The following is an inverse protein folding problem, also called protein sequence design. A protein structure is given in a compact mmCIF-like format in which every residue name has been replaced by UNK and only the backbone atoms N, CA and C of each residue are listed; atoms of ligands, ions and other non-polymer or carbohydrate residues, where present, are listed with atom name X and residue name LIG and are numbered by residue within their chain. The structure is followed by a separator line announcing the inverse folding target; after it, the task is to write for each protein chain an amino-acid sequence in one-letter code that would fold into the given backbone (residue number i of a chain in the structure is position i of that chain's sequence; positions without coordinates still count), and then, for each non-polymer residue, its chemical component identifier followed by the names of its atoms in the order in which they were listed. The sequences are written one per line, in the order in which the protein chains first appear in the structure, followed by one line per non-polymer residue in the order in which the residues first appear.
data_IF_166769890073
#
_entry.id   IF_166769890073
#
_cell.length_a   1.000
_cell.length_b   1.000
_cell.length_c   1.000
_cell.angle_alpha   90.00
_cell.angle_beta   90.00
_cell.angle_gamma   90.00
#
_symmetry.space_group_name_H-M   'P 1'
#
loop_
_entity.id
_entity.type
_entity.pdbx_description
1 polymer ?
#
# COMPACT_ATOMS: atom_id res chain seq x y z
N UNK A 1 -24.26 26.00 21.35
CA UNK A 1 -22.50 25.58 21.46
C UNK A 1 -21.82 26.88 21.13
N UNK A 2 -21.82 27.21 19.83
CA UNK A 2 -20.85 28.93 19.31
C UNK A 2 -21.34 29.60 19.85
N UNK A 3 -22.33 30.11 20.23
CA UNK A 3 -22.61 31.48 21.25
C UNK A 3 -22.10 31.22 22.59
N UNK A 4 -22.35 30.31 23.01
CA UNK A 4 -21.48 29.79 24.52
C UNK A 4 -20.51 30.18 24.19
N UNK A 5 -19.38 29.67 24.11
CA UNK A 5 -18.24 29.77 23.25
C UNK A 5 -17.66 31.18 23.59
N UNK A 6 -18.43 32.19 22.78
CA UNK A 6 -17.99 33.59 21.89
C UNK A 6 -18.29 33.93 23.35
N UNK A 7 -19.50 33.96 24.19
CA UNK A 7 -19.27 34.37 25.64
C UNK A 7 -18.08 34.15 26.33
N UNK A 8 -17.70 33.10 26.98
CA UNK A 8 -16.98 32.95 27.01
C UNK A 8 -14.87 33.33 26.28
N UNK A 9 -15.22 34.45 25.45
CA UNK A 9 -13.83 34.38 24.78
C UNK A 9 -13.30 33.07 24.76
N UNK A 10 -14.06 31.82 23.65
CA UNK A 10 -13.31 30.91 23.65
C UNK A 10 -13.20 31.04 22.27
N UNK A 11 -12.82 30.43 21.01
CA UNK A 11 -12.98 30.51 19.52
C UNK A 11 -13.14 28.69 19.93
N UNK A 12 -13.44 28.71 19.18
CA UNK A 12 -14.37 26.94 18.39
C UNK A 12 -13.44 26.27 18.29
N UNK A 13 -12.05 26.65 17.44
CA UNK A 13 -10.99 26.06 17.27
C UNK A 13 -10.01 25.60 18.49
N UNK A 14 -10.02 26.30 19.60
CA UNK A 14 -9.24 25.99 20.94
C UNK A 14 -10.18 25.57 21.86
N UNK A 15 -11.83 25.47 21.64
CA UNK A 15 -12.36 24.31 22.34
C UNK A 15 -12.16 23.38 21.76
N UNK A 16 -12.22 22.87 20.60
CA UNK A 16 -11.76 21.40 20.24
C UNK A 16 -10.46 21.10 20.36
N UNK A 17 -8.99 21.82 20.35
CA UNK A 17 -7.96 21.72 20.67
C UNK A 17 -7.94 21.08 21.94
N UNK A 18 -8.36 21.74 22.97
CA UNK A 18 -8.77 21.51 24.72
C UNK A 18 -9.78 20.08 24.29
N UNK A 19 -10.74 20.04 24.08
CA UNK A 19 -11.13 18.70 23.36
C UNK A 19 -10.64 17.20 23.43
N UNK A 20 -9.60 17.68 22.16
CA UNK A 20 -8.89 16.76 21.26
C UNK A 20 -7.66 16.52 22.14
N UNK A 21 -7.21 17.20 22.81
CA UNK A 21 -5.94 16.76 23.92
C UNK A 21 -6.21 15.98 25.37
N UNK A 22 -7.91 15.93 25.27
CA UNK A 22 -8.57 15.11 26.56
C UNK A 22 -9.01 13.93 26.33
N UNK A 23 -8.93 13.42 24.91
CA UNK A 23 -9.40 12.85 24.26
C UNK A 23 -8.77 11.99 23.56
N UNK A 24 -7.66 12.43 23.43
CA UNK A 24 -6.49 11.68 22.56
C UNK A 24 -5.32 11.93 22.35
N UNK A 25 -4.26 11.38 22.53
CA UNK A 25 -2.66 11.26 22.84
C UNK A 25 -1.90 12.08 21.48
N UNK A 26 -1.41 13.38 22.25
CA UNK A 26 -0.68 13.69 21.06
C UNK A 26 0.33 12.64 20.04
N UNK A 27 0.79 11.79 20.65
CA UNK A 27 1.50 11.06 19.41
C UNK A 27 0.75 10.31 18.78
N UNK A 28 -0.38 9.60 19.13
CA UNK A 28 -1.98 9.14 18.42
C UNK A 28 -2.00 9.96 17.04
N UNK A 29 -2.45 11.21 17.32
CA UNK A 29 -2.94 12.31 16.30
C UNK A 29 -1.75 12.76 15.32
N UNK A 30 -0.42 12.13 15.98
CA UNK A 30 0.51 12.66 15.24
C UNK A 30 0.61 11.30 14.02
N UNK A 31 0.78 10.33 14.58
CA UNK A 31 0.89 9.23 13.62
C UNK A 31 -0.40 9.74 13.00
N UNK A 32 -1.37 9.31 12.84
CA UNK A 32 -2.66 9.88 12.10
C UNK A 32 -2.60 11.13 10.72
N UNK A 33 -2.08 12.37 11.51
CA UNK A 33 -1.49 13.43 10.61
C UNK A 33 -0.29 12.84 9.57
N UNK A 34 0.76 12.10 9.91
CA UNK A 34 1.39 11.34 9.11
C UNK A 34 0.87 10.86 8.10
N UNK A 35 0.49 9.71 8.41
CA UNK A 35 -0.21 8.80 7.72
C UNK A 35 -1.60 9.23 6.23
N UNK A 36 -2.20 10.41 6.73
CA UNK A 36 -2.68 11.16 6.21
C UNK A 36 -2.27 11.92 5.14
N UNK A 37 -0.98 12.48 5.54
CA UNK A 37 -0.38 12.93 4.74
C UNK A 37 0.33 12.52 3.84
N UNK A 38 0.87 11.14 3.78
CA UNK A 38 1.69 9.85 2.92
C UNK A 38 0.33 10.02 2.45
N UNK A 39 -0.98 9.39 2.48
CA UNK A 39 -1.91 9.40 1.54
C UNK A 39 -2.47 10.32 0.22
N UNK A 40 -2.16 11.84 0.97
CA UNK A 40 -2.17 12.40 0.14
C UNK A 40 -0.77 12.40 -1.15
N UNK A 41 -0.16 12.64 -0.83
CA UNK A 41 1.12 12.21 -1.51
C UNK A 41 1.00 11.42 -2.49
N UNK A 42 0.37 10.16 -2.24
CA UNK A 42 0.20 8.78 -3.25
C UNK A 42 -1.34 9.26 -4.22
N UNK A 43 -2.31 10.14 -3.11
CA UNK A 43 -3.46 10.40 -4.34
C UNK A 43 -3.41 11.27 -5.46
N UNK A 44 -2.50 12.37 -5.08
CA UNK A 44 -1.44 13.47 -5.93
C UNK A 44 -0.41 13.02 -7.06
N UNK A 45 0.09 11.82 -6.49
CA UNK A 45 1.03 11.14 -7.19
C UNK A 45 0.30 10.54 -8.62
N UNK A 46 -0.44 9.73 -8.02
CA UNK A 46 -1.11 8.79 -9.37
C UNK A 46 -2.43 9.72 -10.22
N UNK A 47 -2.70 11.09 -9.55
CA UNK A 47 -3.32 11.64 -9.87
C UNK A 47 -3.00 12.41 -11.32
N UNK A 48 -1.23 12.67 -11.57
CA UNK A 48 -0.87 13.34 -12.28
C UNK A 48 -0.63 12.72 -13.28
N UNK A 49 -1.15 11.19 -13.79
CA UNK A 49 -1.21 10.50 -15.26
C UNK A 49 -2.23 11.05 -15.76
N UNK A 50 -3.16 11.03 -15.16
CA UNK A 50 -4.15 11.66 -16.74
C UNK A 50 -4.33 13.54 -16.77
N UNK A 51 -3.35 13.76 -15.88
CA UNK A 51 -2.93 15.39 -16.77
C UNK A 51 -3.58 16.51 -15.44
N UNK A 52 -3.18 17.18 -15.89
CA UNK A 52 -2.76 18.64 -14.64
C UNK A 52 -4.22 18.69 -13.86
N UNK A 53 -4.65 18.93 -12.72
CA UNK A 53 -5.00 19.01 -11.28
C UNK A 53 -5.41 20.62 -11.70
N UNK A 54 -6.74 21.23 -11.10
CA UNK A 54 -7.29 22.34 -10.78
C UNK A 54 -7.75 22.44 -9.33
N UNK A 55 -7.41 23.07 -8.27
CA UNK A 55 -7.39 22.99 -6.85
C UNK A 55 -8.87 23.27 -6.77
N UNK A 56 -9.99 24.14 -7.36
CA UNK A 56 -11.60 24.29 -7.02
C UNK A 56 -12.10 22.87 -7.62
N UNK A 57 -11.82 21.81 -8.45
CA UNK A 57 -12.46 20.51 -8.64
C UNK A 57 -12.24 19.40 -7.57
N UNK A 58 -11.18 20.22 -6.64
CA UNK A 58 -10.95 19.28 -5.04
C UNK A 58 -12.34 18.96 -4.23
N UNK A 59 -12.73 18.01 -3.64
CA UNK A 59 -13.26 17.86 -2.56
C UNK A 59 -13.40 18.58 -1.65
N UNK A 60 -14.44 19.86 -0.70
CA UNK A 60 -13.87 20.65 0.37
C UNK A 60 -13.02 19.66 1.31
N UNK A 61 -13.01 18.82 1.10
CA UNK A 61 -12.29 17.87 1.90
C UNK A 61 -10.34 17.76 2.07
N UNK A 62 -10.55 17.44 1.08
CA UNK A 62 -8.82 17.83 0.49
C UNK A 62 -8.68 18.94 0.43
N UNK A 63 -9.04 19.64 -0.03
CA UNK A 63 -9.11 21.14 -0.26
C UNK A 63 -8.49 21.32 1.72
N UNK A 64 -9.18 21.49 2.35
CA UNK A 64 -8.63 21.79 4.08
C UNK A 64 -7.43 20.73 4.50
N UNK A 65 -7.29 19.81 3.82
CA UNK A 65 -5.87 18.80 3.93
C UNK A 65 -4.52 18.90 3.70
N UNK A 66 -4.73 19.18 2.09
CA UNK A 66 -3.41 20.25 1.39
C UNK A 66 -3.16 21.60 2.21
N UNK A 67 -4.20 22.45 2.29
CA UNK A 67 -4.17 23.47 3.00
C UNK A 67 -3.26 23.47 4.64
N UNK A 68 -3.76 22.45 5.43
CA UNK A 68 -3.53 21.83 6.49
C UNK A 68 -1.79 21.26 6.69
N UNK A 69 -1.62 20.22 5.97
CA UNK A 69 -0.08 19.74 5.61
C UNK A 69 0.58 20.27 4.83
N UNK A 70 0.16 20.91 3.57
CA UNK A 70 1.38 21.22 2.50
C UNK A 70 1.30 23.23 2.46
N UNK A 71 0.07 23.81 2.94
CA UNK A 71 -0.04 25.34 2.42
C UNK A 71 -1.13 25.33 1.25
N UNK A 72 -0.27 24.75 0.13
CA UNK A 72 -0.54 25.13 -0.83
C UNK A 72 -1.15 23.71 -1.86
N UNK A 73 -1.90 23.75 -2.86
CA UNK A 73 -1.77 22.59 -3.83
C UNK A 73 -0.34 22.70 -4.67
N UNK A 74 0.54 24.00 -4.88
CA UNK A 74 1.47 23.58 -5.27
C UNK A 74 2.66 22.86 -4.87
N UNK A 75 2.19 23.05 -3.38
CA UNK A 75 3.47 22.82 -2.91
C UNK A 75 3.32 20.94 -2.57
N UNK A 76 2.11 20.30 -2.41
CA UNK A 76 1.43 19.21 -2.26
C UNK A 76 1.80 18.64 -3.75
N UNK A 77 1.53 18.97 -4.85
CA UNK A 77 2.25 18.80 -6.21
C UNK A 77 3.70 18.44 -6.49
N UNK A 78 4.48 19.42 -5.90
CA UNK A 78 5.71 18.91 -5.83
C UNK A 78 6.31 18.28 -5.13
N UNK A 79 5.59 17.68 -3.87
CA UNK A 79 6.10 16.47 -2.96
C UNK A 79 5.85 15.59 -4.00
N UNK A 80 4.23 15.07 -4.38
CA UNK A 80 4.14 14.38 -5.52
C UNK A 80 5.03 13.74 -6.84
N UNK A 81 5.43 14.97 -7.56
CA UNK A 81 6.64 14.91 -8.10
C UNK A 81 7.45 14.22 -7.68
N UNK A 82 8.47 14.67 -6.44
CA UNK A 82 9.57 14.45 -6.10
C UNK A 82 9.66 13.18 -5.77
N UNK A 83 8.84 12.22 -4.85
CA UNK A 83 8.35 10.89 -4.74
C UNK A 83 8.37 10.22 -6.02
N UNK A 84 7.64 10.38 -6.93
CA UNK A 84 7.73 9.92 -8.53
C UNK A 84 8.83 10.15 -8.85
N UNK A 85 9.50 11.59 -9.09
CA UNK A 85 11.28 10.89 -9.62
C UNK A 85 12.13 10.32 -8.78
N UNK A 86 11.85 9.85 -7.88
CA UNK A 86 13.05 9.15 -6.84
C UNK A 86 12.57 7.89 -7.19
N UNK A 87 11.37 7.29 -7.29
CA UNK A 87 11.17 5.72 -8.00
C UNK A 87 12.17 5.60 -9.14
N UNK A 88 12.84 6.23 -9.66
CA UNK A 88 13.61 5.67 -10.88
C UNK A 88 14.93 5.15 -10.32
N UNK A 89 15.46 5.89 -9.21
CA UNK A 89 16.63 5.76 -8.49
C UNK A 89 15.95 4.09 -7.70
N UNK A 90 16.72 2.97 -8.62
CA UNK A 90 16.66 1.55 -7.74
C UNK A 90 17.01 1.41 -6.24
N UNK A 91 17.92 2.17 -5.82
CA UNK A 91 18.54 2.27 -4.22
C UNK A 91 17.12 2.92 -3.20
N UNK A 92 16.97 3.98 -3.89
CA UNK A 92 15.89 4.49 -2.78
C UNK A 92 14.53 3.72 -3.26
N UNK A 93 14.25 2.64 -4.15
CA UNK A 93 13.14 1.79 -4.12
C UNK A 93 13.49 0.56 -3.16
N UNK A 94 14.29 0.06 -3.36
CA UNK A 94 14.83 -1.22 -2.75
C UNK A 94 14.89 -1.04 -1.39
N UNK A 95 15.16 0.30 -0.96
CA UNK A 95 15.41 0.52 0.72
C UNK A 95 13.66 0.67 0.79
N UNK A 96 12.46 1.01 0.33
CA UNK A 96 11.20 0.76 0.55
C UNK A 96 11.02 -0.34 0.64
N UNK A 97 11.30 -1.23 -0.49
CA UNK A 97 10.85 -3.00 -0.12
C UNK A 97 11.46 -3.50 1.40
N UNK A 98 12.53 -2.66 1.39
CA UNK A 98 13.29 -3.80 3.04
C UNK A 98 12.28 -2.93 3.74
N UNK A 99 12.00 -1.43 3.82
CA UNK A 99 10.83 -1.08 5.07
C UNK A 99 9.52 -1.99 4.58
N UNK A 100 9.01 -2.26 4.01
CA UNK A 100 7.64 -2.52 3.72
C UNK A 100 7.85 -4.21 4.22
N UNK A 101 9.18 -5.19 3.97
CA UNK A 101 9.31 -6.05 4.97
C UNK A 101 9.30 -6.19 6.34
N UNK A 102 9.97 -5.57 6.81
CA UNK A 102 10.19 -5.16 8.52
C UNK A 102 9.37 -4.61 8.95
N UNK A 103 8.02 -4.11 7.66
CA UNK A 103 6.82 -3.27 8.54
C UNK A 103 5.89 -5.06 8.94
N UNK A 104 6.17 -5.83 8.30
CA UNK A 104 5.36 -7.37 8.50
C UNK A 104 4.30 -7.23 7.54
N UNK A 105 3.76 -6.30 6.47
CA UNK A 105 2.82 -6.61 5.46
C UNK A 105 3.40 -6.68 4.32
N UNK A 106 4.40 -7.24 4.34
CA UNK A 106 5.22 -7.63 2.44
C UNK A 106 6.31 -8.94 3.21
N UNK A 107 6.79 -9.26 2.04
CA UNK A 107 7.84 -9.77 2.22
C UNK A 107 9.13 -9.46 0.73
N UNK A 108 10.52 -9.29 1.20
CA UNK A 108 10.99 -9.18 0.34
C UNK A 108 12.57 -10.41 0.24
N UNK A 109 12.30 -11.00 -1.22
CA UNK A 109 13.84 -11.69 -1.33
C UNK A 109 13.76 -11.51 -2.92
N UNK A 110 15.27 -11.95 -2.88
CA UNK A 110 15.70 -12.33 -4.66
C UNK A 110 15.35 -10.79 -5.18
N UNK A 111 15.35 -9.69 -4.29
CA UNK A 111 15.09 -8.70 -5.41
C UNK A 111 13.30 -8.37 -5.54
N UNK A 112 13.10 -9.22 -5.30
CA UNK A 112 11.30 -8.85 -5.61
C UNK A 112 10.82 -8.94 -3.90
N UNK A 113 9.59 -7.80 -4.14
CA UNK A 113 8.89 -7.70 -2.84
C UNK A 113 7.19 -8.36 -3.28
N UNK A 114 6.87 -8.91 -2.22
CA UNK A 114 5.50 -9.59 -2.65
C UNK A 114 4.48 -9.13 -1.53
N UNK A 115 3.43 -8.61 -1.43
CA UNK A 115 2.50 -8.81 -0.50
C UNK A 115 0.78 -8.76 -0.80
N UNK A 116 -0.02 -9.05 0.16
CA UNK A 116 -1.00 -9.06 -0.37
C UNK A 116 -2.03 -7.53 -0.98
N UNK A 117 -3.20 -7.57 -1.68
CA UNK A 117 -4.01 -6.03 -2.14
C UNK A 117 -3.92 -5.53 -0.65
N UNK A 118 -4.80 -5.89 0.03
CA UNK A 118 -5.22 -5.82 1.54
C UNK A 118 -4.45 -4.43 2.18
N UNK A 119 -2.99 -5.27 2.29
CA UNK A 119 -1.99 -4.55 2.59
C UNK A 119 -1.63 -3.30 2.29
N UNK A 120 -1.73 -3.26 0.95
CA UNK A 120 -0.73 -1.91 0.25
C UNK A 120 -1.20 -0.52 1.33
N UNK A 121 -2.14 -0.25 1.75
CA UNK A 121 -1.98 1.06 2.68
C UNK A 121 -1.39 0.81 3.84
N UNK A 122 -1.05 0.14 4.42
CA UNK A 122 0.37 -0.37 5.46
C UNK A 122 1.59 -0.04 4.94
N UNK A 123 1.90 -0.11 3.49
CA UNK A 123 2.90 -0.04 2.87
C UNK A 123 3.86 1.63 2.70
N UNK A 124 5.14 1.51 2.91
CA UNK A 124 6.26 3.06 2.52
C UNK A 124 5.32 3.43 0.86
N UNK A 125 4.68 4.93 0.78
CA UNK A 125 4.39 5.27 0.08
C UNK A 125 4.80 5.36 -1.15
N UNK A 126 5.95 5.10 -2.15
CA UNK A 126 6.93 4.45 -3.13
C UNK A 126 6.05 3.40 -3.66
N UNK A 127 5.77 2.23 -2.73
CA UNK A 127 5.64 0.97 -2.82
C UNK A 127 3.81 1.02 -3.37
N UNK A 128 3.05 1.89 -2.85
CA UNK A 128 1.89 2.01 -2.58
C UNK A 128 1.93 3.08 -4.06
N UNK A 129 2.96 3.86 -4.62
CA UNK A 129 2.28 4.83 -6.32
C UNK A 129 2.82 3.72 -6.63
N UNK A 130 3.86 2.95 -6.42
CA UNK A 130 4.12 1.63 -7.60
C UNK A 130 2.75 0.78 -8.22
N UNK A 131 2.12 0.53 -7.32
CA UNK A 131 1.26 -0.81 -7.34
C UNK A 131 -0.20 0.31 -7.81
N UNK A 132 -0.13 1.76 -7.68
CA UNK A 132 -0.81 2.61 -8.45
C UNK A 132 -0.98 2.61 -9.73
N UNK A 133 0.42 2.77 -9.83
CA UNK A 133 0.49 3.14 -11.69
C UNK A 133 0.06 1.75 -12.14
N UNK A 134 0.44 0.34 -11.27
CA UNK A 134 -0.46 -0.93 -12.16
C UNK A 134 -2.06 -0.84 -12.48
N UNK A 135 -2.39 -0.22 -11.39
CA UNK A 135 -3.87 0.62 -11.76
C UNK A 135 -4.38 0.99 -12.87
N UNK A 136 -3.64 2.01 -13.01
CA UNK A 136 -3.73 3.19 -14.37
C UNK A 136 -3.56 2.54 -15.77
N UNK A 137 -2.41 1.34 -15.63
CA UNK A 137 -1.86 0.57 -16.30
C UNK A 137 -3.19 0.12 -16.95
N UNK A 138 -3.56 -1.26 -16.16
CA UNK A 138 -4.83 -2.14 -15.79
C UNK A 138 -5.92 -1.56 -14.78
N UNK A 139 -6.91 -1.19 -15.08
CA UNK A 139 -8.27 -1.41 -14.32
C UNK A 139 -8.39 -2.36 -13.69
N UNK A 140 -8.70 -2.54 -12.39
CA UNK A 140 -9.20 -3.85 -11.81
C UNK A 140 -7.89 -4.25 -11.13
N UNK A 141 -6.66 -4.02 -11.14
CA UNK A 141 -5.37 -4.19 -10.38
C UNK A 141 -5.99 -4.83 -8.90
N UNK A 142 -6.25 -3.48 -8.55
CA UNK A 142 -6.33 -3.24 -6.78
C UNK A 142 -7.46 -4.63 -6.30
N UNK A 143 -7.82 -5.20 -7.26
CA UNK A 143 -8.85 -5.90 -7.03
C UNK A 143 -8.40 -7.70 -7.12
N UNK A 144 -7.06 -7.52 -7.28
CA UNK A 144 -6.31 -8.71 -7.26
C UNK A 144 -5.70 -9.04 -5.81
N UNK A 145 -5.74 -10.29 -5.31
CA UNK A 145 -5.47 -11.02 -3.89
C UNK A 145 -3.93 -10.66 -4.16
N UNK A 146 -3.22 -10.71 -4.38
CA UNK A 146 -1.61 -10.84 -4.40
C UNK A 146 -0.86 -10.06 -5.66
N UNK A 147 0.43 -9.27 -4.98
CA UNK A 147 0.84 -8.42 -6.04
C UNK A 147 2.35 -8.39 -5.92
N UNK A 148 3.39 -8.72 -6.56
CA UNK A 148 4.89 -8.81 -6.88
C UNK A 148 5.15 -7.44 -7.39
N UNK A 149 5.85 -6.89 -6.75
CA UNK A 149 7.16 -5.78 -8.05
C UNK A 149 8.22 -6.77 -8.11
N UNK A 150 8.63 -6.93 -9.29
CA UNK A 150 9.83 -7.62 -9.26
C UNK A 150 11.47 -6.73 -9.02
N UNK A 151 12.76 -7.33 -9.46
CA UNK A 151 13.68 -6.65 -9.34
C UNK A 151 13.87 -6.05 -10.91
N UNK A 152 13.56 -6.71 -12.15
CA UNK A 152 13.12 -5.73 -13.51
C UNK A 152 12.46 -4.48 -12.85
N UNK A 153 13.02 -3.27 -12.74
CA UNK A 153 12.51 -2.32 -13.29
C UNK A 153 11.29 -1.99 -13.77
N UNK A 154 10.47 -1.45 -12.85
CA UNK A 154 8.77 -1.33 -13.86
C UNK A 154 7.99 -2.43 -14.04
N UNK A 155 8.28 -3.67 -13.82
CA UNK A 155 7.35 -4.54 -13.92
C UNK A 155 6.77 -4.86 -12.62
N UNK A 156 5.34 -4.92 -12.95
CA UNK A 156 4.46 -5.39 -11.67
C UNK A 156 3.85 -6.58 -12.12
N UNK A 157 3.58 -7.59 -11.04
CA UNK A 157 2.89 -8.61 -11.29
C UNK A 157 1.68 -8.72 -10.28
N UNK A 158 0.05 -9.43 -10.69
CA UNK A 158 -0.87 -9.47 -9.91
C UNK A 158 -1.56 -10.56 -10.21
N UNK A 159 -1.62 -11.41 -9.15
CA UNK A 159 -2.58 -12.68 -8.92
C UNK A 159 -4.10 -12.66 -8.99
N UNK A 160 -4.85 -13.42 -9.77
CA UNK A 160 -5.86 -13.70 -9.34
C UNK A 160 -6.02 -15.14 -8.75
N UNK A 161 -6.64 -15.37 -7.78
CA UNK A 161 -6.71 -16.58 -6.48
C UNK A 161 -7.66 -17.33 -6.28
N UNK A 162 -8.41 -18.38 -6.25
CA UNK A 162 -9.39 -18.78 -5.63
C UNK A 162 -9.38 -19.43 -4.57
N UNK A 163 -10.13 -19.41 -3.34
CA UNK A 163 -10.30 -19.54 -2.18
C UNK A 163 -8.50 -18.88 -0.82
N UNK A 164 -8.60 -17.40 -1.29
CA UNK A 164 -7.88 -17.52 -0.63
C UNK A 164 -7.52 -17.83 0.76
N UNK A 165 -8.38 -17.95 1.68
CA UNK A 165 -7.98 -18.22 2.80
C UNK A 165 -7.83 -19.80 3.02
N UNK A 166 -8.05 -20.72 2.33
CA UNK A 166 -7.36 -21.71 2.19
C UNK A 166 -5.72 -22.22 2.51
N UNK A 167 -5.43 -22.96 2.96
CA UNK A 167 -3.95 -23.58 3.11
C UNK A 167 -3.77 -23.95 1.28
N UNK A 168 -4.11 -23.66 0.22
CA UNK A 168 -3.32 -23.90 -0.74
C UNK A 168 -4.56 -22.96 -2.17
N UNK A 169 -4.88 -22.08 -1.96
CA UNK A 169 -5.14 -21.25 -3.15
C UNK A 169 -4.80 -21.45 -4.82
N UNK A 170 -5.64 -21.09 -5.37
CA UNK A 170 -4.96 -21.22 -6.84
C UNK A 170 -5.04 -20.12 -7.56
N UNK A 171 -3.87 -20.03 -7.93
CA UNK A 171 -4.08 -18.94 -8.95
C UNK A 171 -4.89 -19.29 -9.98
N UNK A 172 -5.78 -18.61 -10.90
CA UNK A 172 -6.28 -18.80 -11.93
C UNK A 172 -5.87 -17.60 -13.28
N UNK A 173 -5.64 -16.43 -12.69
CA UNK A 173 -4.77 -15.65 -13.63
C UNK A 173 -3.50 -15.13 -12.91
N UNK A 174 -2.79 -14.51 -13.97
CA UNK A 174 -1.82 -13.75 -13.44
C UNK A 174 -1.68 -12.63 -14.87
N UNK A 175 -1.29 -11.42 -14.17
CA UNK A 175 -1.68 -10.12 -14.97
C UNK A 175 0.12 -10.01 -14.55
N UNK A 176 0.70 -9.51 -15.88
CA UNK A 176 1.82 -8.89 -15.93
C UNK A 176 1.68 -7.05 -16.53
N UNK A 177 2.27 -6.40 -15.92
CA UNK A 177 2.49 -5.03 -16.35
C UNK A 177 3.74 -4.51 -16.57
N UNK A 178 4.00 -4.27 -17.40
CA UNK A 178 4.84 -2.92 -18.00
C UNK A 178 4.81 -1.75 -17.88
N UNK A 179 5.00 -0.98 -16.18
CA UNK A 179 4.99 0.47 -16.54
C UNK A 179 5.67 1.27 -17.57
N UNK A 180 7.22 0.64 -17.65
CA UNK A 180 7.50 2.07 -18.91
C UNK A 180 6.85 1.77 -19.98
N UNK A 181 5.93 0.52 -20.35
CA UNK A 181 5.70 0.84 -21.63
C UNK A 181 4.25 0.71 -21.62
N UNK A 182 3.59 1.14 -20.27
CA UNK A 182 2.12 0.80 -20.26
C UNK A 182 1.52 -0.03 -20.90
N UNK A 183 2.08 -1.38 -20.57
CA UNK A 183 1.17 -2.53 -21.13
C UNK A 183 1.20 -3.39 -20.76
N UNK A 184 -0.08 -4.25 -20.44
CA UNK A 184 -0.80 -4.97 -19.60
C UNK A 184 -0.77 -6.66 -20.41
N UNK A 185 -0.49 -7.65 -19.91
CA UNK A 185 -0.64 -9.26 -20.27
C UNK A 185 -0.79 -9.83 -19.20
N UNK A 186 -2.20 -10.74 -19.64
CA UNK A 186 -3.01 -11.62 -18.50
C UNK A 186 -2.76 -12.96 -19.21
N UNK A 187 -2.09 -13.74 -18.18
CA UNK A 187 -2.82 -15.56 -18.81
C UNK A 187 -3.53 -15.83 -17.64
N UNK A 188 -4.40 -16.80 -18.24
CA UNK A 188 -5.36 -17.98 -17.62
C UNK A 188 -4.94 -19.13 -17.43
N UNK A 189 -4.92 -19.12 -16.52
CA UNK A 189 -4.35 -20.85 -15.89
C UNK A 189 -5.62 -21.89 -15.91
N UNK A 190 -6.15 -22.54 -16.40
CA UNK A 190 -6.96 -23.66 -16.82
C UNK A 190 -6.78 -24.80 -15.55
N UNK A 191 -7.87 -25.27 -15.57
CA UNK A 191 -8.26 -26.10 -14.29
C UNK A 191 -7.13 -27.55 -14.17
N UNK A 192 -6.11 -27.89 -15.02
CA UNK A 192 -4.89 -28.12 -14.19
C UNK A 192 -3.57 -27.75 -13.87
N UNK A 193 -4.07 -26.16 -13.62
CA UNK A 193 -2.92 -25.54 -13.54
C UNK A 193 -2.43 -25.91 -11.46
N UNK A 194 -0.75 -26.26 -11.84
CA UNK A 194 -0.04 -26.04 -11.29
C UNK A 194 -0.04 -24.99 -9.64
N UNK A 195 -0.63 -26.13 -8.91
CA UNK A 195 0.16 -25.48 -7.47
C UNK A 195 1.28 -24.38 -7.46
N UNK A 196 1.28 -23.03 -7.15
CA UNK A 196 2.56 -22.16 -6.76
C UNK A 196 3.63 -23.37 -5.77
N UNK A 197 4.91 -23.26 -6.60
CA UNK A 197 5.95 -23.88 -5.60
C UNK A 197 5.59 -23.90 -3.94
N UNK A 198 5.80 -24.61 -3.08
CA UNK A 198 5.55 -24.28 -1.49
C UNK A 198 6.44 -23.32 -1.35
N UNK A 199 7.75 -22.67 -1.66
CA UNK A 199 8.63 -21.54 -1.38
C UNK A 199 7.75 -20.75 -1.59
N UNK A 200 7.03 -20.10 -2.43
CA UNK A 200 5.98 -18.85 -3.03
C UNK A 200 5.11 -18.97 -1.94
N UNK A 201 4.31 -19.82 -1.71
CA UNK A 201 3.26 -19.75 -0.72
C UNK A 201 3.53 -19.60 1.02
N UNK A 202 5.02 -20.39 1.07
CA UNK A 202 5.60 -20.13 2.58
C UNK A 202 6.26 -19.00 2.82
N UNK A 203 6.51 -18.72 1.82
CA UNK A 203 7.28 -16.69 1.90
C UNK A 203 5.69 -15.64 1.58
N UNK A 204 4.65 -15.84 1.37
CA UNK A 204 3.72 -15.52 1.60
C UNK A 204 2.78 -14.96 2.79
N UNK A 205 2.48 -16.19 3.62
CA UNK A 205 1.82 -16.51 4.50
C UNK A 205 2.60 -16.37 6.06
N UNK A 206 4.58 -16.64 6.08
CA UNK A 206 4.96 -16.24 6.99
C UNK A 206 5.62 -14.74 7.36
N UNK A 207 4.69 -13.81 7.25
CA UNK A 207 5.14 -12.60 7.63
C UNK A 207 4.40 -12.03 9.21
N UNK A 208 4.03 -13.52 9.59
CA UNK A 208 3.57 -13.45 10.97
C UNK A 208 4.84 -14.20 11.63
N UNK A 209 5.35 -13.43 12.71
CA UNK A 209 6.35 -13.62 13.94
C UNK A 209 6.03 -14.89 14.74
N UNK A 210 6.42 -16.26 14.76
CA UNK A 210 6.09 -17.62 15.62
C UNK A 210 5.47 -17.14 16.95
N UNK A 211 4.55 -17.11 17.61
CA UNK A 211 4.73 -17.15 18.67
C UNK A 211 4.02 -19.00 18.82
N UNK A 212 4.68 -19.84 19.69
CA UNK A 212 5.00 -21.31 19.47
C UNK A 212 3.78 -22.41 19.68
N UNK A 213 2.86 -22.62 18.91
CA UNK A 213 2.15 -23.52 19.66
C UNK A 213 2.46 -24.82 19.85
N UNK A 214 1.55 -25.12 20.91
CA UNK A 214 2.21 -26.34 21.83
C UNK A 214 2.71 -28.27 20.98
N UNK A 215 3.54 -28.02 21.35
CA UNK A 215 4.25 -29.67 20.99
C UNK A 215 3.06 -30.65 21.43
N UNK A 216 3.15 -31.22 20.37
CA UNK A 216 2.62 -32.40 20.38
C UNK A 216 1.99 -33.03 19.29
N UNK A 217 2.54 -34.05 18.87
CA UNK A 217 2.12 -35.09 17.60
C UNK A 217 3.31 -35.34 16.28
N UNK A 218 3.85 -36.20 16.91
CA UNK A 218 4.70 -36.87 15.85
C UNK A 218 4.23 -37.73 14.64
N UNK A 219 4.77 -37.36 13.59
CA UNK A 219 4.88 -37.57 12.33
C UNK A 219 5.87 -37.80 11.82
N UNK A 220 5.98 -39.07 11.42
CA UNK A 220 7.10 -40.60 11.47
C UNK A 220 8.06 -40.07 9.86
N UNK A 221 8.83 -39.43 10.15
CA UNK A 221 9.53 -39.90 8.76
C UNK A 221 10.52 -41.12 8.29
N UNK A 222 9.35 -41.64 8.22
CA UNK A 222 9.73 -43.34 7.27
C UNK A 222 8.68 -43.68 6.46
N UNK A 223 8.69 -43.10 5.37
CA UNK A 223 7.94 -43.95 4.01
C UNK A 223 8.36 -43.02 2.97
N UNK A 224 9.86 -42.89 2.37
CA UNK A 224 9.72 -42.79 1.16
C UNK A 224 11.64 -43.29 1.52
N UNK A 225 11.36 -44.71 0.66
CA UNK A 225 12.72 -45.49 0.41
C UNK A 225 14.06 -45.21 1.16
#
# INVERSE_FOLDING_TARGET
MRAALKRKGVTVGRALAACAREIVDDAQLKVAADARREDLIVHFALTLFPGALKYGSLPASIQRDVRTFFGSLANVVDAAKSELHSLRDRAVLERAYVEAAESGFATYEDGTLRFMSGNLEHLPVKVRIVAGCAEIVHQGFSLLEFVEIGPEQGVVRGFECTMVESALPRVCALIEIDLARSKSRRRTFDRKCSTLSPAIWIAAILGCKSSPLPTGGCWNLASWT
#
